data_IF_648514219763
#
_entry.id   IF_648514219763
#
_cell.length_a   1.000
_cell.length_b   1.000
_cell.length_c   1.000
_cell.angle_alpha   90.00
_cell.angle_beta   90.00
_cell.angle_gamma   90.00
#
_symmetry.space_group_name_H-M   'P 1'
#
loop_
_entity.id
_entity.type
_entity.pdbx_description
1 polymer ?
#
# COMPACT_ATOMS: atom_id res chain seq x y z
N UNK A 1 -11.77 32.05 -21.06
CA UNK A 1 -11.81 31.63 -19.88
C UNK A 1 -11.74 30.36 -20.16
N UNK A 2 -10.65 29.06 -20.54
CA UNK A 2 -10.53 28.08 -20.16
C UNK A 2 -9.99 27.32 -18.43
N UNK A 3 -11.19 26.78 -18.08
CA UNK A 3 -11.01 26.40 -16.32
C UNK A 3 -9.56 25.77 -16.94
N UNK A 4 -8.67 25.75 -16.67
CA UNK A 4 -7.45 24.70 -16.42
C UNK A 4 -8.48 23.72 -15.48
N UNK A 5 -9.04 22.53 -15.99
CA UNK A 5 -9.25 21.34 -15.06
C UNK A 5 -7.61 20.81 -14.88
N UNK A 6 -7.02 20.77 -13.89
CA UNK A 6 -6.26 20.07 -13.48
C UNK A 6 -7.07 18.94 -12.59
N UNK A 7 -6.60 17.56 -12.93
CA UNK A 7 -7.26 16.67 -12.08
C UNK A 7 -6.54 16.42 -10.67
N UNK A 8 -7.35 16.03 -9.91
CA UNK A 8 -6.98 16.13 -8.46
C UNK A 8 -6.48 14.79 -8.75
N UNK A 9 -5.43 14.58 -8.78
CA UNK A 9 -4.52 13.29 -8.46
C UNK A 9 -4.20 12.95 -6.92
N UNK A 10 -4.10 11.43 -6.68
CA UNK A 10 -3.99 11.10 -5.12
C UNK A 10 -5.07 11.43 -4.19
N UNK A 11 -6.59 11.49 -4.83
CA UNK A 11 -7.78 11.23 -3.91
C UNK A 11 -8.44 10.25 -4.60
N UNK A 12 -9.47 10.25 -3.93
CA UNK A 12 -10.45 8.91 -4.32
C UNK A 12 -10.88 9.32 -5.48
N UNK A 13 -11.25 8.06 -6.52
CA UNK A 13 -11.67 8.34 -7.78
C UNK A 13 -13.15 9.04 -8.07
N UNK A 14 -14.19 8.18 -6.55
CA UNK A 14 -15.53 8.83 -6.74
C UNK A 14 -15.62 9.24 -5.17
N UNK A 15 -16.21 10.06 -5.16
CA UNK A 15 -16.76 10.63 -3.52
C UNK A 15 -17.24 9.49 -2.56
N UNK A 16 -18.15 8.58 -3.09
CA UNK A 16 -18.33 7.28 -2.17
C UNK A 16 -17.50 5.90 -1.79
N UNK A 17 -16.06 6.18 -2.72
CA UNK A 17 -14.61 5.56 -1.69
C UNK A 17 -14.16 6.54 -0.45
N UNK A 18 -13.73 7.36 -0.28
CA UNK A 18 -13.80 7.89 0.45
C UNK A 18 -13.34 7.31 1.97
N UNK A 19 -13.91 6.73 2.57
CA UNK A 19 -14.21 6.01 3.80
C UNK A 19 -13.48 4.95 3.36
N UNK A 20 -13.64 4.12 2.45
CA UNK A 20 -12.97 2.81 2.14
C UNK A 20 -11.26 3.37 1.92
N UNK A 21 -10.77 4.44 0.99
CA UNK A 21 -9.76 5.04 0.97
C UNK A 21 -8.97 5.34 2.30
N UNK A 22 -9.58 5.97 3.40
CA UNK A 22 -9.06 6.32 4.65
C UNK A 22 -8.72 5.27 5.39
N UNK A 23 -9.49 4.24 5.79
CA UNK A 23 -9.51 3.06 6.06
C UNK A 23 -8.23 2.40 5.27
N UNK A 24 -7.86 2.09 4.24
CA UNK A 24 -6.61 1.04 3.62
C UNK A 24 -5.45 2.07 4.26
N UNK A 25 -5.71 3.38 4.55
CA UNK A 25 -4.40 4.39 4.90
C UNK A 25 -4.14 3.27 6.40
N UNK A 26 -5.17 3.62 7.43
CA UNK A 26 -5.19 2.98 8.62
C UNK A 26 -4.73 1.35 8.90
N UNK A 27 -4.97 1.22 7.74
CA UNK A 27 -5.17 -0.89 7.81
C UNK A 27 -3.24 -0.69 7.26
N UNK A 28 -2.63 -0.30 6.65
CA UNK A 28 -1.47 -0.24 6.35
C UNK A 28 -0.58 0.13 7.20
N UNK A 29 -0.98 1.26 7.88
CA UNK A 29 0.15 1.78 9.16
C UNK A 29 0.05 0.65 10.07
N UNK A 30 -1.22 -0.25 10.50
CA UNK A 30 -1.50 -0.53 11.39
C UNK A 30 -0.31 -2.45 11.24
N UNK A 31 -0.58 -2.49 9.85
CA UNK A 31 0.32 -3.86 9.31
C UNK A 31 2.19 -3.38 9.03
N UNK A 32 2.18 -2.26 9.09
CA UNK A 32 3.59 -1.56 8.70
C UNK A 32 4.21 -1.82 10.43
N UNK A 33 3.05 -1.69 11.49
CA UNK A 33 4.03 -1.44 13.16
C UNK A 33 3.98 -2.68 13.21
N UNK A 34 2.71 -3.88 12.80
CA UNK A 34 3.27 -5.30 13.46
C UNK A 34 4.31 -5.87 12.35
N UNK A 35 4.54 -5.78 11.47
CA UNK A 35 5.94 -6.39 10.44
C UNK A 35 7.23 -5.66 11.54
N UNK A 36 7.32 -4.32 11.82
CA UNK A 36 8.06 -3.90 12.46
C UNK A 36 8.38 -4.50 13.76
N UNK A 37 7.28 -4.70 14.36
CA UNK A 37 7.49 -5.37 15.43
C UNK A 37 7.85 -6.65 15.18
N UNK A 38 7.54 -7.48 14.51
CA UNK A 38 7.87 -9.49 14.06
C UNK A 38 9.55 -9.15 13.52
N UNK A 39 9.83 -7.73 13.17
CA UNK A 39 11.56 -7.98 12.88
C UNK A 39 11.95 -8.06 13.75
N UNK A 40 11.28 -6.81 14.86
CA UNK A 40 12.05 -6.47 16.14
C UNK A 40 12.90 -7.68 16.98
N UNK A 41 11.45 -8.64 16.68
CA UNK A 41 11.93 -9.65 17.58
C UNK A 41 12.31 -10.97 17.15
N UNK A 42 12.62 -10.76 15.59
CA UNK A 42 12.99 -11.95 14.87
C UNK A 42 14.37 -12.97 15.61
N UNK A 43 13.99 -13.94 16.04
CA UNK A 43 15.41 -15.20 16.20
C UNK A 43 15.46 -16.31 15.11
N UNK A 44 16.55 -16.54 14.47
CA UNK A 44 16.71 -17.96 13.74
C UNK A 44 15.12 -17.59 12.72
N UNK A 45 14.62 -16.83 12.51
CA UNK A 45 13.26 -16.66 11.31
C UNK A 45 12.29 -17.24 11.78
N UNK A 46 12.38 -17.36 13.15
CA UNK A 46 11.25 -17.52 13.60
C UNK A 46 9.59 -17.32 13.18
N UNK A 47 9.88 -15.99 13.11
CA UNK A 47 8.48 -14.87 12.54
C UNK A 47 8.53 -15.25 11.27
N UNK A 48 8.94 -15.97 10.12
CA UNK A 48 9.40 -15.49 8.56
C UNK A 48 7.85 -16.02 8.00
N UNK A 49 6.81 -16.69 8.65
CA UNK A 49 5.67 -17.28 8.15
C UNK A 49 4.71 -16.26 8.70
N UNK A 50 4.83 -16.09 9.60
CA UNK A 50 4.05 -14.04 10.31
C UNK A 50 4.49 -12.95 9.36
N UNK A 51 5.50 -12.67 9.03
CA UNK A 51 6.00 -11.42 8.30
C UNK A 51 5.59 -11.51 6.95
N UNK A 52 5.66 -12.87 6.55
CA UNK A 52 5.09 -12.87 5.54
C UNK A 52 3.70 -12.89 4.97
N UNK A 53 2.94 -13.05 5.34
CA UNK A 53 1.25 -12.89 5.70
C UNK A 53 0.92 -11.42 6.19
N UNK A 54 1.73 -10.40 7.07
CA UNK A 54 1.72 -9.14 7.14
C UNK A 54 2.12 -8.53 5.85
N UNK A 55 2.98 -9.02 5.31
CA UNK A 55 3.74 -8.56 3.83
C UNK A 55 2.71 -8.49 2.31
N UNK A 56 1.96 -10.35 2.15
CA UNK A 56 0.72 -10.08 1.92
C UNK A 56 0.02 -8.84 1.95
N UNK A 57 -0.69 -9.01 3.34
CA UNK A 57 -1.63 -8.04 3.64
C UNK A 57 -1.58 -6.33 3.35
N UNK A 58 0.01 -6.27 3.46
CA UNK A 58 0.23 -4.79 2.83
C UNK A 58 0.10 -4.61 1.06
N UNK A 59 0.28 -5.64 0.70
CA UNK A 59 0.86 -5.42 -0.91
C UNK A 59 -1.00 -5.56 -1.53
N UNK A 60 -1.92 -6.13 -0.65
CA UNK A 60 -3.16 -6.10 -0.83
C UNK A 60 -3.89 -4.96 -0.87
N UNK A 61 -3.46 -4.21 0.42
CA UNK A 61 -3.58 -2.85 0.95
C UNK A 61 -3.30 -1.92 -0.07
N UNK A 62 -1.83 -2.24 -0.80
CA UNK A 62 -1.22 -0.98 -1.53
C UNK A 62 -2.05 -1.05 -3.07
N UNK A 63 -2.26 -2.47 -4.02
CA UNK A 63 -2.89 -2.63 -4.41
C UNK A 63 -4.46 -2.13 -4.87
N UNK A 64 -4.96 -2.38 -3.37
CA UNK A 64 -6.64 -1.41 -3.36
C UNK A 64 -6.98 0.00 -2.96
N UNK A 65 -5.64 0.78 -2.63
CA UNK A 65 -5.71 1.72 -3.00
C UNK A 65 -5.34 2.17 -3.96
N UNK A 66 -4.46 1.69 -4.47
CA UNK A 66 -3.64 1.97 -6.19
C UNK A 66 -5.15 2.57 -7.18
N UNK A 67 -5.68 1.13 -7.08
CA UNK A 67 -7.55 1.11 -7.71
C UNK A 67 -8.46 2.19 -7.01
N UNK A 68 -8.10 2.41 -6.13
CA UNK A 68 -9.41 3.72 -5.36
C UNK A 68 -8.51 4.72 -5.87
N UNK A 69 -7.24 5.28 -5.87
CA UNK A 69 -7.30 6.43 -6.57
C UNK A 69 -6.55 6.75 -7.86
N UNK A 70 -7.26 8.41 -8.10
CA UNK A 70 -6.96 9.04 -9.53
C UNK A 70 -5.51 8.93 -9.64
N UNK A 71 -4.98 8.45 -10.49
CA UNK A 71 -3.85 8.24 -10.82
C UNK A 71 -3.15 7.06 -11.13
N UNK A 72 -3.70 6.18 -10.43
CA UNK A 72 -3.39 5.11 -9.69
C UNK A 72 -1.78 4.66 -9.33
N UNK A 73 -1.13 3.69 -8.82
CA UNK A 73 -0.09 3.66 -8.68
C UNK A 73 1.06 4.85 -8.26
N UNK A 74 1.13 5.98 -9.85
CA UNK A 74 1.58 6.63 -9.62
C UNK A 74 1.52 8.07 -8.28
N UNK A 75 0.44 7.84 -7.88
CA UNK A 75 -0.15 8.60 -7.05
C UNK A 75 -0.30 8.60 -5.74
N UNK A 76 0.13 7.08 -5.04
CA UNK A 76 -0.25 6.08 -3.87
C UNK A 76 0.95 7.91 -3.08
N UNK A 77 0.69 7.90 -1.75
CA UNK A 77 1.97 7.98 -0.61
C UNK A 77 2.79 7.07 -0.91
N UNK A 78 4.20 8.13 -0.76
CA UNK A 78 5.58 7.42 -0.62
C UNK A 78 5.53 6.55 -0.15
N UNK A 79 5.09 6.02 1.19
CA UNK A 79 5.40 5.16 2.13
C UNK A 79 4.81 3.92 1.72
N UNK A 80 3.64 4.27 0.80
CA UNK A 80 3.31 2.51 0.03
C UNK A 80 3.83 2.40 -1.21
N UNK A 81 4.42 3.17 -1.76
CA UNK A 81 5.19 2.72 -2.98
C UNK A 81 6.41 2.46 -2.64
N UNK A 82 7.25 3.14 -1.64
CA UNK A 82 8.61 2.29 -1.46
C UNK A 82 8.25 1.19 -0.71
N UNK A 83 7.56 0.61 -0.26
CA UNK A 83 7.43 -0.22 0.55
C UNK A 83 7.85 -1.41 -0.17
N UNK A 84 8.66 -2.55 0.54
CA UNK A 84 8.85 -3.81 -0.08
C UNK A 84 9.02 -5.05 0.71
N UNK A 85 8.43 -6.26 0.23
CA UNK A 85 8.03 -7.40 1.33
C UNK A 85 10.21 -7.51 1.59
N UNK A 86 9.86 -8.28 3.32
CA UNK A 86 11.29 -8.79 3.59
C UNK A 86 11.54 -9.81 2.81
N UNK A 87 10.71 -10.74 2.49
CA UNK A 87 10.40 -12.36 1.93
C UNK A 87 10.18 -12.03 0.53
N UNK A 88 10.42 -13.39 0.02
CA UNK A 88 9.68 -13.28 -1.68
C UNK A 88 8.33 -13.54 -1.63
N UNK A 89 7.54 -12.89 -2.35
CA UNK A 89 6.14 -13.01 -2.67
C UNK A 89 5.66 -12.63 -4.01
N UNK A 90 4.43 -13.05 -4.46
CA UNK A 90 4.32 -12.90 -6.22
C UNK A 90 4.35 -11.59 -6.68
N UNK A 91 5.20 -11.28 -7.33
CA UNK A 91 5.44 -9.86 -8.10
C UNK A 91 4.45 -9.65 -8.46
N UNK A 92 3.54 -10.20 -8.94
CA UNK A 92 1.88 -9.35 -9.77
C UNK A 92 1.09 -8.80 -8.61
N UNK A 93 1.67 -8.86 -7.36
CA UNK A 93 1.15 -7.93 -5.50
C UNK A 93 1.71 -6.81 -5.43
N UNK A 94 2.80 -6.99 -6.49
CA UNK A 94 3.85 -5.54 -5.72
C UNK A 94 3.32 -3.87 -6.65
N UNK A 95 3.94 -2.83 -6.11
CA UNK A 95 3.48 -1.84 -7.20
C UNK A 95 3.90 -1.65 -8.37
N UNK A 96 3.08 -1.76 -9.30
CA UNK A 96 4.01 -1.56 -10.79
C UNK A 96 4.72 -0.65 -11.26
N UNK A 97 5.75 -0.16 -11.07
CA UNK A 97 6.16 1.32 -11.49
C UNK A 97 6.40 1.01 -12.77
N UNK A 98 5.87 2.33 -13.15
CA UNK A 98 5.88 2.85 -14.80
C UNK A 98 7.01 2.92 -14.83
N UNK A 99 8.10 2.21 -15.69
CA UNK A 99 9.50 2.97 -16.32
C UNK A 99 8.68 3.58 -17.40
#
# INVERSE_FOLDING_TARGET
MKRSYSPNYGEPKYKSQSLVFDRLKVVFDDAIKERDKLLSNQKNNENKNKIVKVDLRIAMCVKKRARLTKGGYSYLPEEMYDWEPIYEIDKRLLPKTVS
#
